data_IF_726989304269
#
_entry.id   IF_726989304269
#
_cell.length_a   1.000
_cell.length_b   1.000
_cell.length_c   1.000
_cell.angle_alpha   90.00
_cell.angle_beta   90.00
_cell.angle_gamma   90.00
#
_symmetry.space_group_name_H-M   'P 1'
#
loop_
_entity.id
_entity.type
_entity.pdbx_description
1 polymer ?
#
# COMPACT_ATOMS: atom_id res chain seq x y z
N UNK A 1 -21.15 14.59 -16.99
CA UNK A 1 -21.44 13.25 -15.85
C UNK A 1 -21.02 13.12 -14.48
N UNK A 2 -21.80 13.11 -13.27
CA UNK A 2 -20.95 13.43 -12.23
C UNK A 2 -20.79 11.96 -12.27
N UNK A 3 -19.59 10.94 -11.45
CA UNK A 3 -19.80 9.94 -11.12
C UNK A 3 -20.11 9.69 -9.95
N UNK A 4 -20.88 8.01 -9.40
CA UNK A 4 -21.45 8.06 -8.47
C UNK A 4 -20.83 8.20 -7.21
N UNK A 5 -19.37 8.41 -7.34
CA UNK A 5 -18.50 8.93 -5.93
C UNK A 5 -18.71 10.53 -5.38
N UNK A 6 -18.73 11.66 -6.34
CA UNK A 6 -19.15 12.63 -6.41
C UNK A 6 -20.56 12.85 -6.06
N UNK A 7 -21.25 11.54 -6.10
CA UNK A 7 -23.07 11.95 -5.83
C UNK A 7 -22.50 11.49 -4.37
N UNK A 8 -22.27 10.11 -3.88
CA UNK A 8 -22.36 9.77 -2.63
C UNK A 8 -21.71 10.82 -1.73
N UNK A 9 -20.21 10.69 -1.94
CA UNK A 9 -19.44 11.43 -1.45
C UNK A 9 -19.09 13.02 -1.08
N UNK A 10 -19.18 13.54 -0.41
CA UNK A 10 -18.88 14.87 0.08
C UNK A 10 -17.24 15.20 -0.29
N UNK A 11 -16.27 15.21 -0.97
CA UNK A 11 -15.11 15.59 -0.45
C UNK A 11 -14.83 17.35 0.13
N UNK A 12 -14.86 16.83 1.35
CA UNK A 12 -14.95 18.24 2.16
C UNK A 12 -13.45 19.43 2.04
N UNK A 13 -12.20 18.46 1.49
CA UNK A 13 -10.63 18.17 1.37
C UNK A 13 -10.62 17.14 0.28
N UNK A 14 -9.42 18.65 -0.41
CA UNK A 14 -8.73 17.78 -1.86
C UNK A 14 -8.07 16.45 -1.00
N UNK A 15 -7.54 15.24 -1.56
CA UNK A 15 -6.89 14.26 -0.91
C UNK A 15 -5.37 15.06 -1.16
N UNK A 16 -4.89 15.42 -0.77
CA UNK A 16 -3.17 15.39 -0.41
C UNK A 16 -3.05 14.13 0.54
N UNK A 17 -3.18 13.61 0.49
CA UNK A 17 -2.79 12.80 1.61
C UNK A 17 -1.29 12.08 1.95
N UNK A 18 -0.70 13.41 2.55
CA UNK A 18 0.86 13.59 3.14
C UNK A 18 0.67 12.41 3.96
N UNK A 19 1.55 10.88 3.52
CA UNK A 19 1.41 9.78 4.42
C UNK A 19 2.53 10.35 6.07
N UNK A 20 1.69 10.09 7.32
CA UNK A 20 2.97 10.83 8.11
C UNK A 20 4.10 9.79 8.49
N UNK A 21 3.52 8.29 8.33
CA UNK A 21 4.62 7.37 8.07
C UNK A 21 4.95 6.15 6.58
N UNK A 22 5.81 6.61 6.32
CA UNK A 22 6.27 6.04 4.88
C UNK A 22 7.14 5.37 5.10
N UNK A 23 6.77 3.63 5.14
CA UNK A 23 8.04 2.65 5.10
C UNK A 23 8.73 2.53 3.71
N UNK A 24 9.79 2.13 3.31
CA UNK A 24 9.96 1.49 2.18
C UNK A 24 11.06 0.04 2.50
N UNK A 25 10.81 -0.39 2.05
CA UNK A 25 11.25 -2.22 1.74
C UNK A 25 12.02 -2.82 0.61
N UNK A 26 13.41 -2.21 0.63
CA UNK A 26 14.31 -2.91 -0.84
C UNK A 26 14.65 -4.12 -0.69
N UNK A 27 13.97 -5.07 -2.02
CA UNK A 27 14.39 -6.67 -2.03
C UNK A 27 12.68 -7.21 -1.45
N UNK A 28 12.03 -7.20 -2.28
CA UNK A 28 11.12 -8.70 -1.92
C UNK A 28 11.57 -9.80 -1.88
N UNK A 29 12.64 -10.39 -1.28
CA UNK A 29 12.56 -11.52 -1.32
C UNK A 29 11.57 -12.37 0.40
N UNK A 30 12.03 -13.18 0.30
CA UNK A 30 11.03 -13.84 1.58
C UNK A 30 11.22 -13.70 2.74
N UNK A 31 12.31 -12.80 3.18
CA UNK A 31 12.81 -11.95 4.52
C UNK A 31 12.14 -10.55 4.24
N UNK A 32 12.16 -9.91 2.98
CA UNK A 32 11.95 -8.50 2.98
C UNK A 32 10.20 -8.63 2.87
N UNK A 33 9.38 -10.13 2.54
CA UNK A 33 7.68 -9.94 2.69
C UNK A 33 7.36 -10.14 3.81
N UNK A 34 8.04 -10.86 4.82
CA UNK A 34 7.61 -11.34 6.08
C UNK A 34 7.61 -10.49 6.92
N UNK A 35 8.69 -9.34 6.39
CA UNK A 35 9.45 -8.01 7.03
C UNK A 35 7.60 -7.03 6.77
N UNK A 36 7.17 -6.90 5.66
CA UNK A 36 6.25 -6.30 5.17
C UNK A 36 5.19 -6.71 5.83
N UNK A 37 4.68 -7.69 6.03
CA UNK A 37 4.12 -8.58 6.87
C UNK A 37 3.91 -8.22 8.38
N UNK A 38 5.18 -8.14 8.73
CA UNK A 38 5.12 -7.94 10.17
C UNK A 38 5.36 -6.30 10.29
N UNK A 39 4.97 -5.22 9.59
CA UNK A 39 4.49 -3.75 9.48
C UNK A 39 3.37 -3.81 9.00
N UNK A 40 2.78 -4.50 8.43
CA UNK A 40 1.27 -4.64 8.69
C UNK A 40 0.85 -4.88 9.84
N UNK A 41 1.01 -6.03 9.91
CA UNK A 41 0.03 -6.71 11.25
C UNK A 41 0.45 -5.82 12.68
N UNK A 42 1.30 -4.95 12.51
CA UNK A 42 1.61 -4.06 13.43
C UNK A 42 1.28 -2.76 13.50
N UNK A 43 0.72 -2.03 12.13
CA UNK A 43 0.29 -0.76 12.16
C UNK A 43 1.11 0.56 11.83
N UNK A 44 2.30 -0.28 11.50
CA UNK A 44 3.48 0.77 11.37
C UNK A 44 3.62 1.43 10.36
N UNK A 45 3.25 1.53 9.60
CA UNK A 45 3.11 2.44 8.49
C UNK A 45 1.76 2.92 7.51
N UNK A 46 1.45 4.28 7.41
CA UNK A 46 0.19 4.40 6.51
C UNK A 46 0.70 3.97 5.31
N UNK A 47 1.90 4.29 4.63
CA UNK A 47 2.53 3.54 3.04
C UNK A 47 3.22 2.78 3.17
N UNK A 48 3.43 1.54 2.78
CA UNK A 48 4.10 0.80 2.25
C UNK A 48 4.56 0.51 0.75
N UNK A 49 5.87 1.11 1.07
CA UNK A 49 6.41 0.64 -0.86
C UNK A 49 7.56 -0.39 -0.92
N UNK A 50 7.32 -0.92 -1.87
CA UNK A 50 8.11 -2.43 -2.33
C UNK A 50 8.94 -1.73 -3.51
N UNK A 51 10.53 -2.25 -3.35
CA UNK A 51 11.20 -2.26 -4.60
C UNK A 51 11.70 -2.90 -4.71
N UNK A 52 12.23 -3.80 -5.97
CA UNK A 52 12.69 -4.91 -6.17
C UNK A 52 12.81 -4.74 -8.06
N UNK A 53 14.25 -5.48 -8.29
CA UNK A 53 14.45 -5.75 -9.73
C UNK A 53 13.83 -6.71 -10.40
N UNK A 54 13.02 -7.35 -9.68
CA UNK A 54 12.31 -8.35 -10.34
C UNK A 54 10.64 -7.92 -10.19
N UNK A 55 10.04 -7.27 -11.59
CA UNK A 55 9.00 -6.25 -11.70
C UNK A 55 7.79 -7.33 -11.07
N UNK A 56 7.96 -8.57 -12.09
CA UNK A 56 6.18 -9.40 -12.48
C UNK A 56 6.20 -9.70 -10.75
N UNK A 57 7.54 -10.51 -10.28
CA UNK A 57 7.06 -11.33 -8.73
C UNK A 57 6.84 -10.01 -7.67
N UNK A 58 7.52 -8.76 -8.15
CA UNK A 58 7.09 -7.58 -7.03
C UNK A 58 5.47 -7.31 -7.40
N UNK A 59 4.69 -7.51 -8.16
CA UNK A 59 3.31 -7.18 -8.88
C UNK A 59 2.72 -8.01 -8.08
N UNK A 60 2.99 -9.69 -8.17
CA UNK A 60 2.36 -11.03 -7.30
C UNK A 60 2.38 -10.51 -6.07
N UNK A 61 3.51 -10.32 -5.29
CA UNK A 61 3.75 -10.17 -4.03
C UNK A 61 2.81 -8.97 -3.26
N UNK A 62 2.74 -7.44 -3.73
CA UNK A 62 1.91 -6.86 -3.98
C UNK A 62 0.50 -6.77 -4.06
N UNK A 63 0.08 -7.68 -4.68
CA UNK A 63 -1.12 -7.75 -5.19
C UNK A 63 -1.48 -8.97 -3.97
N UNK A 64 -0.54 -9.73 -3.72
CA UNK A 64 -1.10 -10.72 -2.58
C UNK A 64 -1.83 -10.34 -1.16
N UNK A 65 -0.48 -9.10 -1.08
CA UNK A 65 -0.50 -8.27 0.18
C UNK A 65 -1.79 -7.28 0.03
N UNK A 66 -1.73 -6.75 -0.72
CA UNK A 66 -3.30 -5.91 -0.71
C UNK A 66 -4.52 -6.53 -1.01
N UNK A 67 -4.47 -8.25 -1.10
CA UNK A 67 -5.53 -8.87 -0.79
C UNK A 67 -5.94 -9.50 0.54
N UNK A 68 -4.78 -9.63 0.54
CA UNK A 68 -4.26 -10.16 2.57
C UNK A 68 -4.84 -8.71 3.49
N UNK A 69 -4.58 -7.91 3.29
CA UNK A 69 -5.26 -6.18 4.02
C UNK A 69 -6.39 -6.06 4.40
N UNK A 70 -6.87 -6.20 5.32
CA UNK A 70 -8.02 -5.70 5.37
C UNK A 70 -8.21 -3.88 5.44
N UNK A 71 -7.48 -3.62 5.08
CA UNK A 71 -7.14 -1.77 5.54
C UNK A 71 -6.72 -1.33 3.93
N UNK A 72 -7.14 -0.15 3.46
CA UNK A 72 -6.40 0.23 1.92
C UNK A 72 -5.38 0.98 2.89
N UNK A 73 -3.99 0.20 2.79
CA UNK A 73 -2.56 0.27 2.32
C UNK A 73 -1.97 0.62 1.21
N UNK A 74 -2.39 2.27 0.74
CA UNK A 74 -1.07 2.58 -0.53
C UNK A 74 -0.28 1.84 -0.83
N UNK A 75 0.41 0.16 -1.20
CA UNK A 75 1.21 -0.01 -1.55
C UNK A 75 1.60 0.60 -2.93
N UNK A 76 2.89 1.16 -3.37
CA UNK A 76 2.98 1.88 -4.37
C UNK A 76 5.13 1.08 -4.71
N UNK A 77 4.89 1.09 -6.57
CA UNK A 77 5.96 0.19 -7.02
C UNK A 77 7.43 1.11 -7.21
#
# INVERSE_FOLDING_TARGET
>A
MATLKDQLIVNLLKEEQASQNKIEVVGVDAVGLVFAISILMKDLADKLALVDVMRDKLKGDMMDLQHGILFPLTVAT
#
